data_IF_862963499392
#
_entry.id   IF_862963499392
#
_cell.length_a   1.000
_cell.length_b   1.000
_cell.length_c   1.000
_cell.angle_alpha   90.00
_cell.angle_beta   90.00
_cell.angle_gamma   90.00
#
_symmetry.space_group_name_H-M   'P 1'
#
loop_
_entity.id
_entity.type
_entity.pdbx_description
1 polymer ?
#
# COMPACT_ATOMS: atom_id res chain seq x y z
N UNK A 1 0.63 -24.09 1.01
CA UNK A 1 1.08 -23.34 2.18
C UNK A 1 0.52 -22.19 2.57
N UNK A 2 -0.11 -22.05 3.83
CA UNK A 2 -0.84 -20.45 3.88
C UNK A 2 0.53 -19.35 3.60
N UNK A 3 1.42 -19.40 3.39
CA UNK A 3 2.28 -18.32 3.45
C UNK A 3 2.28 -17.78 2.01
N UNK A 4 2.17 -18.77 1.13
CA UNK A 4 2.11 -18.75 -0.17
C UNK A 4 0.47 -17.56 -0.94
N UNK A 5 -0.11 -17.75 -0.25
CA UNK A 5 -1.89 -17.40 -0.49
C UNK A 5 -1.62 -15.62 0.04
N UNK A 6 -0.75 -15.58 1.36
CA UNK A 6 -0.37 -14.03 1.90
C UNK A 6 0.48 -13.41 0.79
N UNK A 7 1.85 -13.43 0.41
CA UNK A 7 2.73 -13.18 -0.36
C UNK A 7 2.00 -13.01 -1.64
N UNK A 8 0.87 -13.49 -1.99
CA UNK A 8 0.60 -13.25 -3.20
C UNK A 8 -0.41 -11.96 -3.49
N UNK A 9 -1.40 -12.45 -2.33
CA UNK A 9 -2.17 -11.16 -1.75
C UNK A 9 -1.74 -9.50 -1.32
N UNK A 10 -1.02 -10.02 -0.86
CA UNK A 10 0.38 -8.56 -0.42
C UNK A 10 0.73 -8.09 -2.05
N UNK A 11 1.55 -8.52 -2.73
CA UNK A 11 1.84 -8.68 -4.14
C UNK A 11 0.54 -8.16 -5.19
N UNK A 12 -0.80 -8.05 -4.86
CA UNK A 12 -1.64 -8.04 -5.40
C UNK A 12 -2.07 -6.68 -4.97
N UNK A 13 -2.28 -6.70 -3.59
CA UNK A 13 -2.84 -5.15 -3.63
C UNK A 13 -1.66 -3.88 -3.20
N UNK A 14 -0.51 -4.38 -3.38
CA UNK A 14 0.82 -3.51 -3.43
C UNK A 14 1.07 -2.65 -5.21
N UNK A 15 0.19 -3.87 -5.78
CA UNK A 15 0.95 -3.67 -7.60
C UNK A 15 -0.78 -2.58 -7.78
N UNK A 16 -1.80 -3.08 -7.65
CA UNK A 16 -3.25 -2.06 -7.84
C UNK A 16 -3.08 -1.10 -7.15
N UNK A 17 -2.05 -0.76 -6.14
CA UNK A 17 -2.36 0.77 -5.59
C UNK A 17 -1.37 0.92 -6.32
N UNK A 18 0.22 0.98 -6.70
CA UNK A 18 1.13 1.34 -7.60
C UNK A 18 0.30 1.99 -8.56
N UNK A 19 -0.42 0.78 -9.57
CA UNK A 19 -1.18 1.18 -10.73
C UNK A 19 -1.69 2.17 -10.85
N UNK A 20 -2.59 2.22 -9.38
CA UNK A 20 -3.68 3.22 -9.60
C UNK A 20 -3.26 5.11 -9.68
N UNK A 21 -1.76 5.03 -8.62
CA UNK A 21 -1.11 6.14 -8.30
C UNK A 21 -0.19 6.40 -9.66
N UNK A 22 0.05 5.98 -10.63
CA UNK A 22 0.93 6.07 -11.53
C UNK A 22 0.21 6.36 -12.75
N UNK A 23 -1.65 5.86 -12.92
CA UNK A 23 -2.37 6.24 -14.33
C UNK A 23 -3.55 7.57 -13.48
N UNK A 24 -3.51 7.76 -12.42
CA UNK A 24 -4.42 8.76 -11.77
C UNK A 24 -3.17 9.85 -10.90
N UNK A 25 -2.28 10.19 -11.25
CA UNK A 25 -1.19 11.13 -9.88
C UNK A 25 -2.21 12.14 -9.13
N UNK A 26 -2.85 12.96 -9.87
CA UNK A 26 -3.71 14.41 -9.33
C UNK A 26 -4.57 14.01 -8.95
N UNK A 27 -5.64 12.32 -9.23
CA UNK A 27 -6.66 12.18 -8.63
C UNK A 27 -6.18 11.72 -7.19
N UNK A 28 -5.25 10.66 -7.29
CA UNK A 28 -4.24 10.37 -5.94
C UNK A 28 -3.89 11.32 -4.60
N UNK A 29 -3.34 12.32 -5.95
CA UNK A 29 -2.86 13.54 -4.96
C UNK A 29 -3.87 14.30 -4.19
N UNK A 30 -5.61 14.25 -4.56
CA UNK A 30 -6.15 14.93 -3.80
C UNK A 30 -6.69 14.15 -3.18
N UNK A 31 -6.32 12.63 -2.89
CA UNK A 31 -6.85 12.36 -1.88
C UNK A 31 -6.22 12.58 -0.14
N UNK A 32 -4.96 13.12 -0.68
CA UNK A 32 -4.14 13.04 0.63
C UNK A 32 -4.91 14.48 1.54
N UNK A 33 -4.01 14.06 2.45
CA UNK A 33 -4.56 15.01 3.96
C UNK A 33 -6.14 15.22 3.66
N UNK A 34 -7.19 14.95 2.84
CA UNK A 34 -8.32 14.85 3.00
C UNK A 34 -8.83 14.36 4.49
N UNK A 35 -9.91 15.34 5.31
CA UNK A 35 -10.24 14.98 6.21
C UNK A 35 -11.54 14.30 6.24
N UNK A 36 -12.42 13.80 6.02
CA UNK A 36 -14.02 13.45 5.89
C UNK A 36 -14.50 14.39 6.61
N UNK A 37 -15.62 15.26 6.53
CA UNK A 37 -16.32 16.27 7.60
C UNK A 37 -17.36 15.62 8.25
N UNK A 38 -17.52 14.41 7.99
CA UNK A 38 -18.56 13.46 9.12
C UNK A 38 -18.74 12.26 8.41
N UNK A 39 -19.37 11.17 8.81
CA UNK A 39 -19.82 9.62 8.07
C UNK A 39 -20.66 9.81 7.19
N UNK A 40 -21.44 10.78 6.89
CA UNK A 40 -21.96 10.72 5.22
C UNK A 40 -21.03 11.65 4.15
N UNK A 41 -19.56 11.67 4.71
CA UNK A 41 -19.10 12.39 3.58
C UNK A 41 -18.59 11.22 2.48
N UNK A 42 -18.99 11.33 1.03
CA UNK A 42 -18.70 10.58 0.04
C UNK A 42 -17.22 10.50 0.21
N UNK A 43 -16.33 11.07 0.60
CA UNK A 43 -14.68 10.66 0.93
C UNK A 43 -14.83 9.71 2.34
N UNK A 44 -14.93 9.58 2.86
CA UNK A 44 -15.28 8.52 3.98
C UNK A 44 -15.59 7.14 3.58
N UNK A 45 -16.56 7.34 2.62
CA UNK A 45 -16.97 6.15 1.61
C UNK A 45 -15.96 5.42 1.19
N UNK A 46 -15.55 6.44 0.08
CA UNK A 46 -14.46 6.59 -0.92
C UNK A 46 -13.39 5.82 -0.53
N UNK A 47 -12.78 6.29 0.79
CA UNK A 47 -11.43 5.68 1.22
C UNK A 47 -11.36 4.36 2.02
N UNK A 48 -13.07 3.89 2.25
CA UNK A 48 -13.26 2.70 2.97
C UNK A 48 -12.33 1.54 1.79
N UNK A 49 -13.11 1.49 0.64
CA UNK A 49 -12.76 0.25 -0.20
C UNK A 49 -11.02 0.07 -0.28
N UNK A 50 -10.56 0.96 -0.73
CA UNK A 50 -8.49 0.69 -0.66
C UNK A 50 -8.13 0.53 0.65
N UNK A 51 -8.55 0.92 1.92
CA UNK A 51 -7.87 1.02 3.60
C UNK A 51 -8.43 -0.44 3.52
N UNK A 52 -9.76 -1.13 3.16
CA UNK A 52 -10.04 -2.53 3.76
C UNK A 52 -9.09 -3.73 2.64
N UNK A 53 -8.78 -3.38 1.53
CA UNK A 53 -7.77 -3.93 0.98
C UNK A 53 -6.27 -3.84 1.75
N UNK A 54 -6.39 -3.34 1.99
CA UNK A 54 -4.80 -3.03 3.13
C UNK A 54 -4.87 -4.22 4.40
N UNK A 55 -6.11 -3.96 5.01
CA UNK A 55 -6.51 -4.14 6.04
C UNK A 55 -6.32 -6.03 5.74
N UNK A 56 -7.26 -6.52 4.57
CA UNK A 56 -7.58 -7.75 4.04
C UNK A 56 -6.24 -8.32 4.14
N UNK A 57 -5.27 -7.96 3.40
CA UNK A 57 -3.89 -8.97 3.03
C UNK A 57 -2.94 -8.91 4.34
N UNK A 58 -3.16 -8.18 5.22
CA UNK A 58 -2.56 -7.80 6.49
C UNK A 58 -3.51 -8.80 7.48
N UNK A 59 -4.53 -9.63 7.14
CA UNK A 59 -5.11 -10.41 8.42
C UNK A 59 -4.20 -11.87 7.83
N UNK A 60 -3.91 -12.10 6.87
CA UNK A 60 -2.80 -13.14 6.45
C UNK A 60 -1.48 -13.15 7.48
N UNK A 61 -0.99 -12.64 8.44
CA UNK A 61 0.12 -12.33 8.81
C UNK A 61 -0.24 -12.37 10.33
N UNK A 62 0.35 -12.44 11.32
CA UNK A 62 0.20 -12.72 13.20
C UNK A 62 0.69 -11.08 13.77
N UNK A 63 -0.23 -10.10 13.21
CA UNK A 63 0.52 -8.87 13.90
C UNK A 63 -0.15 -8.89 15.16
N UNK A 64 0.57 -8.52 15.88
CA UNK A 64 0.58 -8.37 17.64
C UNK A 64 -0.56 -7.33 17.66
N UNK A 65 -1.31 -7.40 18.75
CA UNK A 65 -2.39 -6.08 19.06
C UNK A 65 -2.54 -4.67 18.59
N UNK A 66 -0.83 -4.38 19.55
CA UNK A 66 -0.16 -3.10 20.00
C UNK A 66 0.02 -2.71 18.69
N UNK A 67 0.18 -3.28 16.94
CA UNK A 67 0.74 -3.15 16.26
C UNK A 67 -0.48 -2.64 14.91
N UNK A 68 -1.79 -3.23 15.13
CA UNK A 68 -2.51 -3.91 14.40
C UNK A 68 -2.94 -2.41 13.29
N UNK A 69 -2.93 -0.83 14.31
CA UNK A 69 -2.82 0.12 13.05
C UNK A 69 -1.41 0.46 12.79
N UNK A 70 -0.45 0.17 12.97
CA UNK A 70 1.21 0.56 12.48
C UNK A 70 1.40 -0.45 11.34
N UNK A 71 1.05 -1.61 11.24
CA UNK A 71 1.21 -2.46 9.68
C UNK A 71 0.45 -1.72 8.74
N UNK A 72 -0.88 -1.01 8.81
CA UNK A 72 -1.57 -1.02 7.85
C UNK A 72 -0.86 0.56 7.28
N UNK A 73 -0.50 1.78 8.08
CA UNK A 73 0.14 2.27 7.95
C UNK A 73 1.41 2.64 7.13
N UNK A 74 2.55 1.60 7.65
CA UNK A 74 3.75 0.93 7.27
C UNK A 74 3.53 0.55 5.45
N UNK A 75 2.85 -0.34 5.28
CA UNK A 75 2.28 -0.77 4.24
C UNK A 75 2.04 0.29 3.36
N UNK A 76 1.09 1.45 3.80
CA UNK A 76 0.29 2.26 2.76
C UNK A 76 1.69 2.82 2.44
N UNK A 77 2.52 3.41 3.41
CA UNK A 77 3.49 4.17 3.38
C UNK A 77 4.42 4.33 2.61
N UNK A 78 4.90 2.97 2.27
CA UNK A 78 5.63 2.31 1.29
C UNK A 78 5.64 2.38 -0.27
N UNK A 79 3.85 1.90 -0.27
CA UNK A 79 3.46 1.97 -1.74
C UNK A 79 3.16 3.44 -1.91
N UNK A 80 3.11 4.73 -0.82
CA UNK A 80 3.04 6.07 -1.43
C UNK A 80 4.15 6.54 -1.73
N UNK A 81 5.09 6.13 -1.11
CA UNK A 81 6.79 6.71 -1.16
C UNK A 81 7.05 5.80 -2.36
N UNK A 82 7.02 4.48 -2.88
CA UNK A 82 7.34 4.18 -3.84
C UNK A 82 6.83 4.65 -5.05
N UNK A 83 5.31 5.07 -5.03
CA UNK A 83 4.68 5.57 -6.49
C UNK A 83 4.85 6.92 -6.33
N UNK A 84 5.00 7.82 -5.45
CA UNK A 84 4.41 9.44 -5.94
C UNK A 84 5.88 9.33 -6.71
N UNK A 85 6.83 8.83 -6.24
CA UNK A 85 8.42 8.85 -6.60
C UNK A 85 8.57 8.55 -7.87
N UNK A 86 8.11 7.22 -8.53
CA UNK A 86 7.82 7.08 -9.83
C UNK A 86 7.32 7.68 -10.77
N UNK A 87 6.12 8.81 -10.33
CA UNK A 87 5.04 9.35 -10.87
C UNK A 87 5.67 10.72 -11.08
N UNK A 88 6.71 11.25 -9.89
CA UNK A 88 7.35 12.28 -10.49
C UNK A 88 8.41 11.94 -11.11
N UNK A 89 9.19 11.19 -11.97
CA UNK A 89 10.29 10.45 -12.25
C UNK A 89 11.50 10.21 -11.48
N UNK A 90 10.87 10.32 -9.82
CA UNK A 90 12.33 10.54 -9.20
C UNK A 90 13.77 9.13 -8.76
N UNK A 91 13.27 8.42 -9.71
CA UNK A 91 13.77 7.01 -9.91
C UNK A 91 14.62 7.53 -10.99
N UNK A 92 15.59 8.65 -11.17
CA UNK A 92 16.55 8.78 -11.55
C UNK A 92 18.29 7.51 -12.19
N UNK A 93 18.22 7.10 -11.98
CA UNK A 93 19.18 5.85 -12.20
C UNK A 93 18.83 4.66 -12.83
N UNK A 94 19.80 3.91 -13.51
CA UNK A 94 19.36 3.15 -14.50
C UNK A 94 18.99 1.43 -14.16
N UNK A 95 18.56 1.35 -12.89
CA UNK A 95 17.85 0.59 -11.80
C UNK A 95 16.61 0.03 -12.70
N UNK A 96 16.07 -1.36 -13.18
CA UNK A 96 14.55 -1.30 -13.23
C UNK A 96 13.85 -1.02 -12.46
N UNK A 97 12.32 0.11 -12.82
CA UNK A 97 11.59 0.21 -11.20
C UNK A 97 10.56 -0.96 -10.69
N UNK A 98 10.73 -1.56 -11.87
CA UNK A 98 9.89 -2.99 -11.66
C UNK A 98 10.60 -3.55 -10.61
N UNK A 99 11.61 -3.80 -10.85
CA UNK A 99 12.55 -5.17 -9.86
C UNK A 99 12.52 -4.49 -8.73
N UNK A 100 12.84 -2.27 -8.53
CA UNK A 100 13.21 -2.27 -7.20
C UNK A 100 11.73 -2.07 -6.21
N UNK A 101 10.52 -2.17 -7.05
CA UNK A 101 9.27 -2.60 -6.57
C UNK A 101 9.19 -3.71 -5.94
N UNK A 102 9.90 -4.94 -6.37
CA UNK A 102 9.76 -6.32 -6.23
C UNK A 102 10.69 -6.16 -4.95
N UNK A 103 11.62 -5.49 -4.96
CA UNK A 103 12.47 -5.93 -3.33
C UNK A 103 11.37 -5.12 -2.64
N UNK A 104 11.06 -3.83 -2.68
CA UNK A 104 10.02 -3.34 -1.50
C UNK A 104 8.78 -4.19 -1.21
N UNK A 105 8.30 -5.38 -1.81
CA UNK A 105 7.04 -5.87 -1.81
C UNK A 105 7.90 -6.99 -0.67
N UNK A 106 9.11 -7.64 -1.20
CA UNK A 106 9.41 -8.68 -0.43
C UNK A 106 10.36 -8.60 0.46
N UNK A 107 10.32 -7.05 0.96
CA UNK A 107 10.89 -6.61 2.55
C UNK A 107 9.52 -6.34 2.92
N UNK A 108 8.58 -5.75 2.90
CA UNK A 108 7.46 -5.39 3.43
C UNK A 108 6.69 -7.29 3.75
N UNK A 109 6.91 -8.20 3.11
CA UNK A 109 6.16 -9.62 3.52
C UNK A 109 6.65 -10.29 4.40
N UNK A 110 8.59 -10.13 4.01
CA UNK A 110 9.05 -10.45 5.35
C UNK A 110 9.37 -9.77 6.69
N UNK A 111 8.89 -8.47 6.48
CA UNK A 111 9.26 -7.50 7.59
C UNK A 111 8.00 -7.65 8.07
N UNK A 112 6.38 -8.26 7.93
CA UNK A 112 5.63 -8.80 8.44
C UNK A 112 5.54 -9.63 8.93
N UNK A 113 6.03 -10.31 7.96
CA UNK A 113 6.20 -12.13 8.51
C UNK A 113 7.04 -12.52 10.04
N UNK A 114 7.68 -11.55 10.02
CA UNK A 114 8.91 -11.82 11.68
C UNK A 114 8.49 -11.44 12.78
N UNK A 115 7.00 -11.08 13.04
CA UNK A 115 6.49 -10.78 14.17
C UNK A 115 6.09 -11.34 14.87
#
# INVERSE_FOLDING_TARGET
>A
MPWAARSRGTRAATRAFRGFVLEHPGRYGATIGVEPTGPDDPMATASQRPLDAFTTVLRGYEIKKGDVDHAPRMLRGLCHGFATLQAANGFQRSVDVDEGFEWLIAFADRGLGAG
#
